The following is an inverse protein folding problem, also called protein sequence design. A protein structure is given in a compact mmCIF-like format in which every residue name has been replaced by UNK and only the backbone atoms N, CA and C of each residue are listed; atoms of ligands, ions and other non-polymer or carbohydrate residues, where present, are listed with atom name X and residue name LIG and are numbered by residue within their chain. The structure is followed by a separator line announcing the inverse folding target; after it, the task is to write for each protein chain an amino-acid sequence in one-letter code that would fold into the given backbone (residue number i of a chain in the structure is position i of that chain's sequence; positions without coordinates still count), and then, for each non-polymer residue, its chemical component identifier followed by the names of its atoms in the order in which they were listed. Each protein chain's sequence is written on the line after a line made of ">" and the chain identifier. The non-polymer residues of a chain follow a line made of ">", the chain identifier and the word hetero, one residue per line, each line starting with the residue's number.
data_IF_083284694146
#
_entry.id   IF_083284694146
#
_cell.length_a   1.000
_cell.length_b   1.000
_cell.length_c   1.000
_cell.angle_alpha   90.00
_cell.angle_beta   90.00
_cell.angle_gamma   90.00
#
_symmetry.space_group_name_H-M   'P 1'
#
loop_
_entity.id
_entity.type
_entity.pdbx_description
1 polymer ?
#
# COMPACT_ATOMS: atom_id res chain seq x y z
N UNK A 1 -13.66 -13.46 1.01
CA UNK A 1 -14.91 -13.29 1.19
C UNK A 1 -15.52 -13.84 2.72
N UNK A 2 -16.40 -13.32 3.13
CA UNK A 2 -16.99 -14.15 4.67
C UNK A 2 -18.99 -14.37 3.67
N UNK A 3 -19.17 -15.25 4.02
CA UNK A 3 -20.37 -15.39 4.03
C UNK A 3 -20.56 -16.35 4.80
N UNK A 4 -22.51 -16.65 4.71
CA UNK A 4 -23.04 -17.30 5.94
C UNK A 4 -24.48 -18.15 4.76
N UNK A 5 -24.41 -19.14 5.49
CA UNK A 5 -25.27 -20.10 5.43
C UNK A 5 -26.22 -20.44 6.77
N UNK A 6 -27.26 -19.88 6.59
CA UNK A 6 -28.07 -20.70 7.53
C UNK A 6 -29.35 -21.88 6.91
N UNK A 7 -29.72 -22.51 7.75
CA UNK A 7 -30.53 -23.69 7.57
C UNK A 7 -31.65 -23.29 8.36
N UNK A 8 -33.31 -24.33 8.27
CA UNK A 8 -34.48 -24.38 8.49
C UNK A 8 -34.45 -24.87 10.00
N UNK A 9 -33.51 -25.66 10.41
CA UNK A 9 -32.99 -26.40 11.83
C UNK A 9 -34.48 -27.33 11.99
N UNK A 10 -34.34 -27.87 10.85
CA UNK A 10 -35.53 -29.02 10.72
C UNK A 10 -35.00 -30.45 11.56
N UNK A 11 -33.77 -30.93 11.48
CA UNK A 11 -32.98 -32.16 11.79
C UNK A 11 -32.26 -31.63 12.88
N UNK A 12 -31.74 -30.51 13.15
CA UNK A 12 -30.56 -30.07 14.26
C UNK A 12 -29.54 -30.46 13.53
N UNK A 13 -29.24 -30.99 12.35
CA UNK A 13 -27.73 -31.27 12.01
C UNK A 13 -27.48 -30.56 10.76
N UNK A 14 -26.99 -29.18 10.47
CA UNK A 14 -26.44 -28.25 9.54
C UNK A 14 -25.89 -29.41 8.35
N UNK A 15 -24.92 -30.24 8.24
CA UNK A 15 -24.38 -31.16 7.64
C UNK A 15 -26.09 -31.95 6.92
N UNK A 16 -26.55 -32.57 7.40
CA UNK A 16 -27.79 -33.37 6.89
C UNK A 16 -28.37 -32.43 6.07
N UNK A 17 -29.07 -31.00 6.67
CA UNK A 17 -29.39 -30.09 6.10
C UNK A 17 -28.77 -29.55 4.67
N UNK A 18 -27.82 -29.38 4.94
CA UNK A 18 -27.24 -29.05 3.48
C UNK A 18 -27.24 -29.84 2.34
N UNK A 19 -27.01 -31.13 2.57
CA UNK A 19 -27.15 -32.58 1.80
C UNK A 19 -28.57 -32.79 1.20
N UNK A 20 -29.43 -32.75 2.18
CA UNK A 20 -31.11 -32.59 1.63
C UNK A 20 -31.68 -31.36 0.80
N UNK A 21 -30.83 -30.17 0.77
CA UNK A 21 -31.11 -28.67 0.32
C UNK A 21 -31.97 -27.81 1.25
N UNK A 22 -32.21 -28.15 2.16
CA UNK A 22 -33.04 -27.03 3.52
C UNK A 22 -32.24 -26.05 3.39
N UNK A 23 -31.40 -25.39 2.97
CA UNK A 23 -31.31 -23.97 2.94
C UNK A 23 -31.94 -23.27 3.10
N UNK A 24 -32.18 -22.50 4.09
CA UNK A 24 -32.88 -21.24 4.27
C UNK A 24 -32.75 -19.97 3.68
N UNK A 25 -31.24 -19.71 3.69
CA UNK A 25 -30.96 -18.43 2.99
C UNK A 25 -29.26 -18.38 2.90
N UNK A 26 -28.50 -18.43 2.35
CA UNK A 26 -26.70 -18.46 1.60
C UNK A 26 -26.95 -16.89 1.23
N UNK A 27 -25.79 -16.11 1.84
CA UNK A 27 -25.00 -15.20 1.54
C UNK A 27 -24.05 -14.84 1.48
N UNK A 28 -23.27 -14.41 0.45
CA UNK A 28 -21.72 -14.26 0.47
C UNK A 28 -21.89 -12.48 -0.05
N UNK A 29 -20.44 -12.36 1.04
CA UNK A 29 -20.20 -11.08 0.81
C UNK A 29 -19.42 -10.84 -0.63
N UNK A 30 -19.69 -10.31 -1.34
CA UNK A 30 -18.31 -9.73 -2.57
C UNK A 30 -17.51 -8.34 -1.76
N UNK A 31 -16.53 -9.02 -1.94
CA UNK A 31 -15.51 -8.03 -1.93
C UNK A 31 -15.36 -6.85 -3.11
N UNK A 32 -15.98 -6.06 -3.01
CA UNK A 32 -15.77 -4.99 -4.53
C UNK A 32 -15.13 -3.54 -3.86
N UNK A 33 -14.08 -4.01 -3.80
CA UNK A 33 -13.21 -2.92 -3.23
C UNK A 33 -11.84 -2.39 -4.15
N UNK A 34 -12.31 -2.10 -5.74
CA UNK A 34 -11.53 -2.11 -6.60
C UNK A 34 -10.27 -1.15 -6.08
N UNK A 35 -9.44 -1.40 -6.00
CA UNK A 35 -7.92 -0.62 -5.50
C UNK A 35 -7.01 -0.01 -7.05
N UNK A 36 -7.26 1.64 -7.25
CA UNK A 36 -6.49 1.95 -8.15
C UNK A 36 -5.04 2.65 -7.76
N UNK A 37 -4.72 1.82 -7.14
CA UNK A 37 -2.80 2.73 -6.42
C UNK A 37 -2.54 2.73 -7.30
N UNK A 38 -1.76 3.97 -7.57
CA UNK A 38 -0.74 4.88 -8.39
C UNK A 38 0.23 5.53 -7.56
N UNK A 39 1.14 5.74 -7.99
CA UNK A 39 2.67 5.90 -7.35
C UNK A 39 3.27 6.73 -8.48
N UNK A 40 4.59 7.61 -8.19
CA UNK A 40 5.21 8.23 -8.78
C UNK A 40 6.72 8.40 -8.63
N UNK A 41 7.60 8.13 -9.30
CA UNK A 41 8.59 8.22 -8.43
C UNK A 41 9.63 9.40 -9.41
N UNK A 42 10.08 9.69 -8.56
CA UNK A 42 11.39 11.26 -9.11
C UNK A 42 12.71 11.22 -8.66
N UNK A 43 13.35 11.05 -9.65
CA UNK A 43 15.05 10.43 -9.83
C UNK A 43 15.46 11.50 -10.54
N UNK A 44 16.71 12.07 -9.66
CA UNK A 44 17.86 13.21 -10.25
C UNK A 44 19.12 12.56 -9.76
N UNK A 45 19.94 13.03 -10.58
CA UNK A 45 21.42 12.60 -10.87
C UNK A 45 22.34 13.12 -11.12
N UNK A 46 23.19 13.72 -10.34
CA UNK A 46 24.53 14.52 -10.84
C UNK A 46 26.31 13.56 -10.75
N UNK A 47 26.58 13.41 -11.69
CA UNK A 47 27.90 13.19 -11.59
C UNK A 47 29.29 13.83 -12.18
N UNK A 48 30.43 14.33 -11.71
CA UNK A 48 31.25 14.54 -12.30
C UNK A 48 32.41 14.39 -12.16
N UNK A 49 34.00 14.47 -12.65
CA UNK A 49 34.94 13.75 -12.50
C UNK A 49 35.95 15.24 -12.54
N UNK A 50 36.81 15.63 -11.66
CA UNK A 50 37.66 16.66 -12.01
C UNK A 50 39.17 16.30 -11.69
N UNK A 51 39.83 16.13 -12.31
CA UNK A 51 41.71 16.44 -12.76
C UNK A 51 41.97 17.03 -11.65
N UNK A 52 42.43 17.27 -10.45
CA UNK A 52 43.40 17.91 -9.89
C UNK A 52 44.81 18.29 -10.24
N UNK A 53 45.21 16.97 -10.19
CA UNK A 53 46.53 17.18 -11.36
C UNK A 53 46.71 16.32 -12.00
N UNK A 54 47.92 15.93 -12.83
CA UNK A 54 48.49 14.75 -13.91
C UNK A 54 47.86 13.67 -13.30
N UNK A 55 48.10 13.14 -12.68
CA UNK A 55 48.00 11.96 -10.94
C UNK A 55 47.01 12.25 -10.13
N UNK A 56 46.23 13.13 -10.15
CA UNK A 56 45.18 13.21 -9.66
C UNK A 56 43.83 13.41 -9.64
N UNK A 57 43.02 12.43 -9.92
CA UNK A 57 41.19 12.72 -10.29
C UNK A 57 40.78 12.76 -9.12
N UNK A 58 39.81 13.21 -9.06
CA UNK A 58 38.06 12.87 -7.92
C UNK A 58 37.28 12.77 -8.76
N UNK A 59 36.64 11.63 -8.57
CA UNK A 59 35.21 11.27 -9.30
C UNK A 59 34.22 11.42 -7.83
N UNK A 60 33.13 12.58 -8.43
CA UNK A 60 32.16 12.54 -7.42
C UNK A 60 31.00 12.48 -8.12
N UNK A 61 29.62 12.15 -6.95
CA UNK A 61 28.43 12.45 -7.33
C UNK A 61 27.34 12.27 -6.34
N UNK A 62 26.30 12.68 -6.57
CA UNK A 62 24.83 12.68 -6.24
C UNK A 62 23.60 11.95 -6.78
N UNK A 63 22.85 11.12 -6.34
CA UNK A 63 21.59 10.57 -6.50
C UNK A 63 20.49 11.02 -5.41
N UNK A 64 19.47 11.42 -5.92
CA UNK A 64 18.33 11.46 -5.05
C UNK A 64 17.33 10.87 -5.63
N UNK A 65 16.35 10.02 -4.53
CA UNK A 65 15.22 9.29 -5.61
C UNK A 65 13.72 9.69 -4.25
N UNK A 66 12.93 9.84 -4.52
CA UNK A 66 11.86 9.84 -3.87
C UNK A 66 10.17 9.37 -4.53
N UNK A 67 9.88 8.37 -4.22
CA UNK A 67 8.57 7.36 -4.24
C UNK A 67 7.38 7.79 -3.61
N UNK A 68 6.67 8.18 -3.90
CA UNK A 68 5.71 8.59 -3.53
C UNK A 68 5.15 7.88 -2.70
N UNK A 69 3.87 7.51 -1.62
CA UNK A 69 3.26 6.38 -1.23
C UNK A 69 1.85 6.50 -1.84
N UNK A 70 1.80 5.20 -2.85
CA UNK A 70 0.68 5.00 -3.68
C UNK A 70 -0.99 5.62 -2.61
N UNK A 71 -2.14 6.33 -3.76
CA UNK A 71 -2.78 7.03 -3.27
C UNK A 71 -3.70 5.91 -4.40
N UNK A 72 -5.05 5.93 -4.18
CA UNK A 72 -6.16 5.12 -4.90
C UNK A 72 -6.25 6.52 -5.64
N UNK A 73 -6.84 6.53 -6.81
CA UNK A 73 -7.45 7.58 -7.31
C UNK A 73 -8.87 8.53 -6.81
N UNK A 74 -9.34 7.64 -5.83
CA UNK A 74 -11.09 8.00 -5.26
C UNK A 74 -10.76 7.75 -3.62
N UNK A 75 -9.36 7.27 -3.44
CA UNK A 75 -9.35 7.62 -1.69
C UNK A 75 -9.62 6.51 -0.90
N UNK A 76 -10.05 5.11 -1.75
CA UNK A 76 -11.47 4.16 -1.09
C UNK A 76 -10.80 3.26 0.04
N UNK A 77 -9.02 3.84 0.21
CA UNK A 77 -8.16 2.51 1.48
C UNK A 77 -8.75 3.31 2.94
N UNK A 78 -9.35 2.65 3.95
CA UNK A 78 -9.66 2.72 5.11
C UNK A 78 -8.04 2.22 5.85
N UNK A 79 -7.85 3.03 7.02
CA UNK A 79 -6.84 2.85 7.86
C UNK A 79 -7.76 2.10 9.31
N UNK A 80 -7.00 1.51 10.38
CA UNK A 80 -7.39 1.65 11.32
C UNK A 80 -6.97 2.39 12.68
N UNK A 81 -7.84 2.96 13.20
CA UNK A 81 -7.55 4.29 13.92
C UNK A 81 -7.67 3.76 15.20
N UNK A 82 -6.33 3.54 15.98
CA UNK A 82 -6.70 2.90 17.39
C UNK A 82 -6.92 4.09 18.41
N UNK A 83 -7.06 5.35 18.19
CA UNK A 83 -7.52 5.56 19.23
C UNK A 83 -8.86 6.04 18.89
N UNK A 84 -9.53 5.46 17.89
CA UNK A 84 -11.14 5.83 17.67
C UNK A 84 -11.25 4.52 17.89
N UNK A 85 -10.90 3.20 17.60
CA UNK A 85 -11.18 2.01 17.80
C UNK A 85 -11.93 1.66 16.81
N UNK A 86 -11.76 2.59 15.84
CA UNK A 86 -12.53 2.54 14.17
C UNK A 86 -12.11 2.49 12.91
N UNK A 87 -12.22 2.38 11.65
CA UNK A 87 -12.04 2.74 10.61
C UNK A 87 -11.95 4.11 9.97
N UNK A 88 -10.56 4.52 9.64
CA UNK A 88 -11.04 5.91 9.38
C UNK A 88 -10.17 6.07 7.76
N UNK A 89 -10.81 6.58 7.04
CA UNK A 89 -10.78 6.85 5.75
C UNK A 89 -9.36 7.65 5.24
N UNK A 90 -8.21 7.19 4.73
CA UNK A 90 -7.36 7.72 4.02
C UNK A 90 -7.82 9.30 3.09
N UNK A 91 -6.74 10.29 3.68
CA UNK A 91 -7.14 11.62 2.84
C UNK A 91 -8.10 12.05 4.15
N UNK A 92 -8.60 11.84 5.15
CA UNK A 92 -9.37 12.40 6.08
C UNK A 92 -8.60 12.28 7.29
N UNK A 93 -9.42 13.31 8.05
CA UNK A 93 -8.43 13.34 9.80
C UNK A 93 -7.32 13.75 9.77
N UNK A 94 -6.48 14.41 9.05
CA UNK A 94 -5.14 14.61 8.94
C UNK A 94 -4.18 13.14 8.62
N UNK A 95 -4.55 12.19 8.07
CA UNK A 95 -4.44 10.84 7.74
C UNK A 95 -3.95 10.94 5.82
N UNK A 96 -2.85 11.12 5.61
CA UNK A 96 -2.48 11.13 3.79
C UNK A 96 -2.67 10.22 3.09
N UNK A 97 -3.43 10.57 2.54
CA UNK A 97 -3.98 9.59 1.02
C UNK A 97 -3.31 8.58 0.66
N UNK A 98 -1.70 8.67 1.32
CA UNK A 98 -1.37 7.58 0.80
C UNK A 98 -1.14 6.36 1.79
N UNK A 99 -2.04 6.96 3.33
CA UNK A 99 -1.81 6.19 4.68
C UNK A 99 -0.80 6.36 5.28
N UNK A 100 0.65 6.67 4.48
CA UNK A 100 1.80 7.29 5.41
C UNK A 100 2.37 8.91 4.57
N UNK A 101 3.06 9.42 5.27
CA UNK A 101 3.97 10.06 4.97
C UNK A 101 5.23 9.72 4.05
N UNK A 102 5.23 10.19 2.91
CA UNK A 102 6.36 9.82 1.77
C UNK A 102 7.48 10.34 2.45
N UNK A 103 8.68 9.29 1.91
CA UNK A 103 10.25 9.48 2.62
C UNK A 103 11.09 10.15 1.68
N UNK A 104 12.01 11.22 1.87
CA UNK A 104 12.19 12.42 0.87
C UNK A 104 13.66 12.10 1.18
N UNK A 105 14.22 11.56 2.04
CA UNK A 105 15.38 11.45 2.56
C UNK A 105 16.37 10.37 1.78
N UNK A 106 16.30 9.65 0.79
CA UNK A 106 16.81 8.62 0.00
C UNK A 106 18.04 9.43 -0.80
N UNK A 107 19.20 9.97 -0.03
CA UNK A 107 20.37 10.39 -0.89
C UNK A 107 21.54 9.40 -0.96
N UNK A 108 22.32 9.17 -1.97
CA UNK A 108 22.41 8.10 -2.16
C UNK A 108 24.09 8.92 -3.08
N UNK A 109 25.42 9.55 -2.22
CA UNK A 109 26.55 10.49 -2.59
C UNK A 109 27.65 9.31 -2.67
N UNK A 110 28.66 9.69 -4.08
CA UNK A 110 29.26 8.71 -4.31
C UNK A 110 30.48 9.72 -4.23
N UNK A 111 31.55 8.89 -4.11
CA UNK A 111 32.99 9.60 -4.41
C UNK A 111 34.48 8.27 -4.54
N UNK A 112 35.06 9.14 -5.32
CA UNK A 112 36.37 8.30 -5.51
C UNK A 112 37.16 8.69 -5.58
N UNK A 113 38.94 8.03 -5.83
CA UNK A 113 39.93 8.96 -6.30
C UNK A 113 40.81 8.22 -7.07
N UNK A 114 41.65 8.32 -8.06
CA UNK A 114 42.29 7.60 -9.00
C UNK A 114 43.74 8.58 -9.34
#
# INVERSE_FOLDING_TARGET
>A
ARGFINFLGQTGNALGELLLGLVSVSGAATLDNPQRLRTSSYNFFANDQWRITPNLTLNYGLRWEYNTPPVDALDRANLYNPATGGLSRVGTEGIPRGGYAGDRNNFAPRAGVA
#
